data_IF_368035508922
#
_entry.id   IF_368035508922
#
_cell.length_a   1.000
_cell.length_b   1.000
_cell.length_c   1.000
_cell.angle_alpha   90.00
_cell.angle_beta   90.00
_cell.angle_gamma   90.00
#
_symmetry.space_group_name_H-M   'P 1'
#
loop_
_entity.id
_entity.type
_entity.pdbx_description
1 polymer ?
#
# COMPACT_ATOMS: atom_id res chain seq x y z
N UNK A 1 13.80 -22.15 7.34
CA UNK A 1 14.63 -21.34 5.99
C UNK A 1 13.79 -19.47 6.41
N UNK A 2 14.95 -18.99 5.95
CA UNK A 2 14.37 -17.62 5.78
C UNK A 2 14.07 -17.25 4.98
N UNK A 3 12.29 -16.92 5.40
CA UNK A 3 11.53 -16.25 4.82
C UNK A 3 11.65 -14.87 4.21
N UNK A 4 12.93 -14.20 4.49
CA UNK A 4 12.62 -12.65 4.67
C UNK A 4 13.80 -12.72 2.83
N UNK A 5 12.58 -11.98 2.35
CA UNK A 5 13.79 -11.43 0.85
C UNK A 5 14.59 -10.07 0.97
N UNK A 6 15.72 -10.17 0.90
CA UNK A 6 16.45 -9.24 0.95
C UNK A 6 16.53 -7.62 0.14
N UNK A 7 16.09 -6.42 1.03
CA UNK A 7 15.09 -5.17 0.26
C UNK A 7 14.04 -4.78 -0.04
N UNK A 8 13.44 -5.81 0.31
CA UNK A 8 11.66 -5.97 0.31
C UNK A 8 11.50 -5.41 1.88
N UNK A 9 10.53 -4.30 2.02
CA UNK A 9 10.24 -3.36 3.51
C UNK A 9 8.89 -3.46 3.13
N UNK A 10 8.14 -3.38 4.27
CA UNK A 10 6.55 -3.07 4.68
C UNK A 10 6.27 -2.06 5.83
N UNK A 11 5.34 -1.31 5.34
CA UNK A 11 5.33 -0.24 6.99
C UNK A 11 3.64 -0.27 6.32
N UNK A 12 2.72 -0.63 7.74
CA UNK A 12 1.62 -0.71 7.77
C UNK A 12 0.89 0.15 8.56
N UNK A 13 -0.07 0.75 8.37
CA UNK A 13 -0.52 1.68 9.33
C UNK A 13 -2.36 1.10 9.35
N UNK A 14 -3.24 1.42 10.57
CA UNK A 14 -4.84 1.02 10.55
C UNK A 14 -5.63 2.76 9.94
N UNK A 15 -6.59 2.54 9.72
CA UNK A 15 -7.43 3.95 9.40
C UNK A 15 -8.84 2.85 9.98
N UNK A 16 -9.30 4.08 10.51
CA UNK A 16 -11.31 3.66 11.37
C UNK A 16 -11.89 4.45 10.23
N UNK A 17 -12.63 3.66 9.49
CA UNK A 17 -13.97 3.73 9.23
C UNK A 17 -15.21 4.66 10.12
N UNK A 18 -15.97 5.52 9.35
CA UNK A 18 -17.22 6.44 10.19
C UNK A 18 -17.99 5.19 11.37
N UNK A 19 -18.10 4.12 10.49
CA UNK A 19 -18.88 2.50 11.53
C UNK A 19 -18.00 2.68 12.24
N UNK A 20 -16.44 2.66 13.26
CA UNK A 20 -15.86 1.77 13.77
C UNK A 20 -15.29 1.14 13.69
N UNK A 21 -15.20 0.52 12.27
CA UNK A 21 -14.32 -0.18 11.45
C UNK A 21 -12.96 -0.35 11.30
N UNK A 22 -12.10 -1.01 10.82
CA UNK A 22 -10.41 -0.84 11.16
C UNK A 22 -10.02 -1.35 9.93
N UNK A 23 -9.77 -0.01 8.28
CA UNK A 23 -9.10 -0.89 7.83
C UNK A 23 -7.47 -0.69 7.88
N UNK A 24 -6.54 -1.32 6.17
CA UNK A 24 -5.49 -1.12 6.44
C UNK A 24 -5.16 -0.15 5.80
N UNK A 25 -4.11 0.44 5.72
CA UNK A 25 -2.81 0.78 4.55
C UNK A 25 -1.42 0.20 4.67
N UNK A 26 -0.82 -0.74 3.89
CA UNK A 26 0.43 -1.02 4.04
C UNK A 26 1.36 -0.27 2.36
N UNK A 27 2.34 0.32 2.94
CA UNK A 27 3.30 0.19 1.93
C UNK A 27 4.48 -0.23 1.23
N UNK A 28 4.48 -1.01 0.66
CA UNK A 28 5.71 -2.31 0.37
C UNK A 28 6.76 -0.76 -0.66
N UNK A 29 8.08 -1.73 -0.50
CA UNK A 29 9.33 -0.81 -0.84
C UNK A 29 10.34 -2.01 -1.01
N UNK A 30 10.54 -1.75 -2.22
CA UNK A 30 11.79 -2.86 -2.48
C UNK A 30 13.40 -1.87 -2.87
N UNK A 31 14.23 -2.11 -2.40
CA UNK A 31 15.86 -1.48 -2.73
C UNK A 31 17.12 -2.65 -3.23
N UNK A 32 16.56 -4.00 -3.21
CA UNK A 32 17.17 -4.74 -3.31
C UNK A 32 17.71 -4.61 -4.81
N UNK A 33 18.70 -5.30 -5.39
CA UNK A 33 19.09 -5.94 -6.48
C UNK A 33 18.51 -6.48 -7.64
N UNK A 34 17.13 -7.60 -7.05
CA UNK A 34 16.79 -7.69 -7.94
C UNK A 34 15.63 -7.20 -9.13
N UNK A 35 14.86 -8.23 -9.70
CA UNK A 35 13.67 -7.43 -10.46
C UNK A 35 12.12 -7.10 -9.45
N UNK A 36 11.87 -5.42 -9.09
CA UNK A 36 11.51 -5.04 -8.39
C UNK A 36 9.96 -5.82 -8.68
N UNK A 37 9.13 -5.36 -9.63
CA UNK A 37 7.96 -5.82 -10.39
C UNK A 37 7.66 -7.00 -9.74
N UNK A 38 8.48 -8.52 -10.21
CA UNK A 38 8.10 -9.60 -9.85
C UNK A 38 8.04 -9.90 -8.31
N UNK A 39 9.35 -8.96 -7.44
CA UNK A 39 9.42 -9.15 -6.23
C UNK A 39 8.18 -8.75 -5.14
N UNK A 40 7.72 -7.16 -5.55
CA UNK A 40 6.47 -6.67 -5.12
C UNK A 40 5.15 -7.78 -5.36
N UNK A 41 4.93 -7.79 -6.47
CA UNK A 41 3.93 -8.49 -7.08
C UNK A 41 3.96 -10.04 -6.04
N UNK A 42 4.93 -10.75 -6.09
CA UNK A 42 5.18 -11.93 -5.17
C UNK A 42 4.24 -11.33 -3.57
N UNK A 43 5.36 -10.52 -3.40
CA UNK A 43 4.64 -9.97 -1.88
C UNK A 43 3.46 -9.17 -1.48
N UNK A 44 3.29 -8.61 -2.72
CA UNK A 44 1.36 -8.19 -2.41
C UNK A 44 0.84 -9.15 -2.18
N UNK A 45 0.57 -10.28 -3.46
CA UNK A 45 0.06 -11.44 -3.32
C UNK A 45 0.34 -12.74 -2.05
N UNK A 46 1.17 -12.44 -1.14
CA UNK A 46 1.57 -13.14 0.16
C UNK A 46 1.07 -12.45 1.11
N UNK A 47 0.62 -11.12 0.65
CA UNK A 47 -0.03 -10.24 1.39
C UNK A 47 -1.17 -10.09 1.84
N UNK A 48 -1.67 -9.60 0.42
CA UNK A 48 -3.31 -10.14 0.71
C UNK A 48 -4.03 -11.09 0.23
N UNK A 49 -3.31 -12.20 0.24
CA UNK A 49 -4.10 -13.19 0.23
C UNK A 49 -5.20 -13.35 -1.40
N UNK A 50 -6.09 -13.79 -0.27
CA UNK A 50 -7.75 -13.83 -1.24
C UNK A 50 -8.45 -12.50 -0.44
N UNK A 51 -8.14 -12.09 -0.07
CA UNK A 51 -8.84 -10.51 0.53
C UNK A 51 -8.70 -9.36 -0.48
N UNK A 52 -10.00 -8.74 -1.14
CA UNK A 52 -10.02 -7.80 -1.69
C UNK A 52 -9.43 -6.30 -1.33
N UNK A 53 -8.20 -5.94 -2.32
CA UNK A 53 -7.57 -4.54 -2.07
C UNK A 53 -7.90 -3.70 -3.14
N UNK A 54 -7.34 -2.55 -2.70
CA UNK A 54 -7.14 -1.44 -3.71
C UNK A 54 -5.23 -1.41 -3.84
N UNK A 55 -4.99 -1.28 -4.89
CA UNK A 55 -3.17 -0.89 -5.20
C UNK A 55 -3.00 0.33 -5.99
N UNK A 56 -2.31 0.80 -5.28
CA UNK A 56 -1.26 1.60 -6.19
C UNK A 56 0.05 1.93 -6.31
N UNK A 57 0.48 1.87 -7.50
CA UNK A 57 1.39 1.54 -8.47
C UNK A 57 1.90 2.73 -8.89
N UNK A 58 3.61 2.87 -8.59
CA UNK A 58 4.17 3.77 -9.02
C UNK A 58 4.34 3.77 -10.38
N UNK A 59 3.57 4.32 -11.31
CA UNK A 59 3.42 4.13 -12.46
C UNK A 59 4.67 5.24 -13.55
N UNK A 60 5.34 5.62 -12.73
CA UNK A 60 6.52 6.96 -13.37
C UNK A 60 7.64 5.96 -13.71
N UNK A 61 7.71 5.15 -13.80
CA UNK A 61 8.85 3.76 -13.59
C UNK A 61 8.35 2.62 -14.45
N UNK A 62 8.86 1.89 -15.64
CA UNK A 62 8.92 0.61 -16.14
C UNK A 62 9.32 -0.31 -15.11
N UNK A 63 9.86 -0.22 -14.29
CA UNK A 63 10.01 -1.13 -12.78
C UNK A 63 9.52 -0.09 -11.45
N UNK A 64 8.29 -0.49 -11.20
CA UNK A 64 7.42 0.24 -9.87
C UNK A 64 8.45 -0.16 -8.25
N UNK A 65 9.69 0.55 -7.75
CA UNK A 65 9.89 0.31 -6.43
C UNK A 65 9.08 0.82 -5.21
N UNK A 66 8.01 0.77 -5.70
CA UNK A 66 6.87 1.02 -4.53
C UNK A 66 5.42 -0.11 -5.06
N UNK A 67 4.66 -0.38 -3.68
CA UNK A 67 3.32 -0.15 -3.73
C UNK A 67 2.78 0.39 -2.65
N UNK A 68 1.53 0.67 -3.03
CA UNK A 68 0.52 1.34 -1.80
C UNK A 68 -0.82 -0.31 -1.47
N UNK A 69 -1.01 -0.39 -1.15
CA UNK A 69 -2.00 -1.44 -0.57
C UNK A 69 -3.28 -1.17 0.63
N UNK A 70 -4.25 -0.90 0.56
CA UNK A 70 -5.70 -0.33 1.31
C UNK A 70 -6.34 -2.02 0.85
N UNK A 71 -6.62 -2.30 2.31
CA UNK A 71 -7.24 -3.52 2.46
C UNK A 71 -8.58 -2.79 3.78
N UNK A 72 -9.20 -4.59 3.60
CA UNK A 72 -10.23 -4.43 4.37
C UNK A 72 -11.44 -2.71 4.83
N UNK A 73 -12.47 -3.10 4.76
CA UNK A 73 -13.73 -2.30 4.50
C UNK A 73 -13.59 -1.01 3.93
N UNK A 74 -13.22 -1.32 2.80
CA UNK A 74 -13.03 -0.29 1.62
C UNK A 74 -14.19 0.45 0.94
N UNK A 75 -15.36 -0.31 0.82
CA UNK A 75 -15.97 0.52 0.73
C UNK A 75 -16.87 1.42 1.74
N UNK A 76 -15.89 1.50 2.72
CA UNK A 76 -16.86 2.47 3.93
C UNK A 76 -15.42 3.71 4.43
N UNK A 77 -14.49 3.55 3.37
CA UNK A 77 -13.35 4.93 3.21
C UNK A 77 -14.23 6.26 3.25
N UNK A 78 -14.14 6.70 4.11
CA UNK A 78 -14.66 7.90 4.32
C UNK A 78 -13.54 8.78 3.29
N UNK A 79 -14.56 9.70 2.54
CA UNK A 79 -13.76 10.96 1.54
C UNK A 79 -14.23 12.10 2.22
N UNK A 80 -14.01 12.87 1.58
CA UNK A 80 -14.56 14.85 1.40
C UNK A 80 -13.84 15.38 0.04
N UNK A 81 -14.63 16.41 -0.38
CA UNK A 81 -14.29 17.05 -1.42
C UNK A 81 -12.84 17.55 -0.81
N UNK A 82 -11.74 17.58 -2.05
CA UNK A 82 -10.60 18.22 -2.10
C UNK A 82 -10.81 20.12 -1.77
N UNK A 83 -10.41 20.48 -0.64
CA UNK A 83 -10.30 21.92 -0.06
C UNK A 83 -8.94 22.39 -0.18
N UNK A 84 -8.56 23.24 -1.57
CA UNK A 84 -6.85 23.58 -1.29
C UNK A 84 -6.73 24.36 -0.40
N UNK A 85 -7.48 24.87 0.85
CA UNK A 85 -7.05 25.62 1.98
C UNK A 85 -6.98 25.19 3.03
N UNK A 86 -7.85 23.67 3.17
CA UNK A 86 -7.26 22.51 4.01
C UNK A 86 -6.41 21.86 3.73
N UNK A 87 -6.38 20.73 2.74
CA UNK A 87 -5.53 19.35 2.07
C UNK A 87 -4.14 20.36 1.13
N UNK A 88 -3.70 21.46 2.01
CA UNK A 88 -2.42 21.46 1.45
C UNK A 88 -1.48 21.04 2.92
N UNK A 89 -0.26 20.38 1.86
CA UNK A 89 0.49 20.10 3.08
C UNK A 89 1.81 21.71 3.53
N UNK A 90 1.99 21.68 4.94
CA UNK A 90 2.39 22.68 5.47
C UNK A 90 3.94 22.53 5.16
N UNK A 91 4.51 23.28 4.52
CA UNK A 91 6.18 23.15 4.40
C UNK A 91 7.39 22.90 5.58
#
# INVERSE_FOLDING_TARGET
MNNNIPGLKINETDFKSPNGKIGKIAVLLYTGSGEPSKILDFAVQQYVGTKPYYELIDAHLDNPWMRVIISDHLNELSQEDFDITKHKLEA
#
